data_IF_950569492664
#
_entry.id   IF_950569492664
#
_cell.length_a   1.000
_cell.length_b   1.000
_cell.length_c   1.000
_cell.angle_alpha   90.00
_cell.angle_beta   90.00
_cell.angle_gamma   90.00
#
_symmetry.space_group_name_H-M   'P 1'
#
loop_
_entity.id
_entity.type
_entity.pdbx_description
1 polymer ?
#
# COMPACT_ATOMS: atom_id res chain seq x y z
N UNK A 1 -23.48 23.92 -20.64
CA UNK A 1 -23.34 22.65 -19.17
C UNK A 1 -21.58 23.03 -19.21
N UNK A 2 -21.56 23.03 -17.67
CA UNK A 2 -20.19 23.47 -17.51
C UNK A 2 -19.20 22.37 -17.64
N UNK A 3 -18.22 22.50 -18.06
CA UNK A 3 -17.41 21.34 -18.12
C UNK A 3 -16.63 21.30 -16.72
N UNK A 4 -16.54 20.15 -15.90
CA UNK A 4 -16.35 20.04 -14.70
C UNK A 4 -14.58 19.13 -15.50
N UNK A 5 -13.13 19.63 -15.34
CA UNK A 5 -11.93 19.54 -15.30
C UNK A 5 -11.06 18.83 -14.03
N UNK A 6 -10.96 17.90 -14.41
CA UNK A 6 -10.10 16.59 -13.16
C UNK A 6 -8.80 17.02 -12.84
N UNK A 7 -8.00 17.55 -12.68
CA UNK A 7 -6.61 17.59 -12.73
C UNK A 7 -6.07 16.19 -12.16
N UNK A 8 -4.90 15.38 -13.58
CA UNK A 8 -4.39 14.70 -12.28
C UNK A 8 -3.51 14.57 -11.71
N UNK A 9 -3.61 14.02 -10.62
CA UNK A 9 -2.83 14.14 -8.97
C UNK A 9 -1.76 12.77 -9.50
N UNK A 10 -0.34 13.82 -9.47
CA UNK A 10 0.61 12.81 -9.99
C UNK A 10 0.86 12.11 -8.55
N UNK A 11 1.51 10.92 -8.53
CA UNK A 11 1.99 9.77 -8.11
C UNK A 11 3.29 10.68 -7.21
N UNK A 12 3.43 10.80 -5.84
CA UNK A 12 4.65 11.14 -5.56
C UNK A 12 5.06 10.93 -3.58
N UNK A 13 6.41 10.51 -3.49
CA UNK A 13 6.63 9.96 -2.09
C UNK A 13 7.40 11.20 -1.66
N UNK A 14 7.38 11.85 -0.84
CA UNK A 14 8.78 12.99 0.16
C UNK A 14 8.53 12.18 1.57
N UNK A 15 10.13 12.86 1.76
CA UNK A 15 10.60 12.90 3.10
C UNK A 15 9.74 12.78 3.85
N UNK A 16 9.55 12.62 5.23
CA UNK A 16 8.18 12.72 6.17
C UNK A 16 8.85 13.62 7.01
N UNK A 17 9.90 13.71 7.37
CA UNK A 17 10.09 14.74 8.51
C UNK A 17 10.99 15.96 8.21
N UNK A 18 11.06 16.92 9.12
CA UNK A 18 12.45 17.80 9.53
C UNK A 18 12.45 18.35 10.09
N UNK A 19 13.26 19.34 10.66
CA UNK A 19 13.43 20.06 12.12
C UNK A 19 12.37 20.87 11.90
N UNK A 20 11.13 20.60 13.07
CA UNK A 20 9.69 20.95 13.28
C UNK A 20 9.01 20.84 12.80
N UNK A 21 9.17 19.89 11.86
CA UNK A 21 7.87 19.67 10.64
C UNK A 21 7.67 17.94 10.90
N UNK A 22 6.84 17.74 10.17
CA UNK A 22 6.34 16.43 9.77
C UNK A 22 5.05 16.07 9.23
N UNK A 23 4.79 15.17 7.98
CA UNK A 23 3.36 14.99 7.11
C UNK A 23 3.31 13.97 7.59
N UNK A 24 1.72 13.48 7.04
CA UNK A 24 0.87 12.62 7.42
C UNK A 24 0.09 12.08 6.51
N UNK A 25 -0.33 11.15 5.65
CA UNK A 25 -1.06 10.83 4.31
C UNK A 25 -0.66 11.83 3.20
N UNK A 26 -1.62 12.26 2.63
CA UNK A 26 -1.34 12.33 1.63
C UNK A 26 -0.51 14.06 1.62
N UNK A 27 -0.05 14.25 2.46
CA UNK A 27 0.87 15.27 2.62
C UNK A 27 2.06 14.82 2.34
N UNK A 28 2.65 13.45 2.69
CA UNK A 28 3.88 13.15 2.91
C UNK A 28 3.85 12.06 1.74
N UNK A 29 2.99 11.63 0.43
CA UNK A 29 3.02 10.68 -0.38
C UNK A 29 1.47 10.88 -0.85
N UNK A 30 1.45 11.06 -2.12
CA UNK A 30 0.07 11.03 -3.11
C UNK A 30 0.24 9.26 -3.68
N UNK A 31 -0.62 8.95 -3.40
CA UNK A 31 -0.83 7.72 -4.99
C UNK A 31 -2.41 7.75 -5.59
N UNK A 32 -2.69 7.69 -6.51
CA UNK A 32 -4.09 7.26 -7.07
C UNK A 32 -5.01 6.40 -6.23
N UNK A 33 -6.26 6.77 -6.55
CA UNK A 33 -7.22 6.48 -5.92
C UNK A 33 -7.74 5.02 -5.88
N UNK A 34 -6.74 4.67 -7.16
CA UNK A 34 -7.89 2.82 -7.79
C UNK A 34 -7.40 1.90 -7.14
N UNK A 35 -6.38 2.02 -5.65
CA UNK A 35 -6.59 1.14 -4.56
C UNK A 35 -7.10 1.25 -3.29
N UNK A 36 -7.87 2.45 -3.40
CA UNK A 36 -8.73 3.24 -2.37
C UNK A 36 -7.75 3.26 -0.32
N UNK A 37 -6.67 3.55 -0.82
CA UNK A 37 -6.02 3.29 0.43
C UNK A 37 -5.60 4.07 1.48
N UNK A 38 -5.99 5.83 0.85
CA UNK A 38 -5.64 7.08 1.15
C UNK A 38 -6.12 7.36 2.80
N UNK A 39 -7.16 7.05 3.05
CA UNK A 39 -7.91 6.96 4.43
C UNK A 39 -7.12 6.24 5.70
N UNK A 40 -7.11 5.08 5.05
CA UNK A 40 -6.24 4.03 6.41
C UNK A 40 -5.11 4.59 6.30
N UNK A 41 -4.22 5.07 5.20
CA UNK A 41 -2.57 4.79 5.63
C UNK A 41 -2.85 6.45 6.08
N UNK A 42 -3.49 7.45 6.19
CA UNK A 42 -3.19 8.48 6.66
C UNK A 42 -3.77 8.02 7.98
N UNK A 43 -4.44 7.44 8.47
CA UNK A 43 -5.10 7.29 10.10
C UNK A 43 -3.67 6.55 10.76
N UNK A 44 -2.80 5.65 9.98
CA UNK A 44 -1.91 4.76 10.46
C UNK A 44 -0.58 5.61 10.53
N UNK A 45 -0.62 6.52 9.69
CA UNK A 45 0.62 7.73 9.79
C UNK A 45 0.22 8.82 10.73
N UNK A 46 -0.85 8.96 11.36
CA UNK A 46 -1.00 9.76 12.43
C UNK A 46 -0.76 9.07 14.03
N UNK A 47 -0.92 7.95 13.94
CA UNK A 47 -0.56 7.09 15.50
C UNK A 47 0.64 6.51 14.88
N UNK A 48 1.04 6.19 13.86
CA UNK A 48 2.94 5.83 13.88
C UNK A 48 3.69 7.60 14.41
N UNK A 49 3.20 8.45 13.89
CA UNK A 49 3.57 10.10 14.24
C UNK A 49 3.47 10.70 15.76
N UNK A 50 1.90 10.13 15.69
CA UNK A 50 1.72 10.34 17.38
C UNK A 50 2.42 9.47 18.57
N UNK A 51 3.30 8.74 18.06
CA UNK A 51 3.81 7.44 19.26
C UNK A 51 5.60 8.49 19.17
N UNK A 52 5.90 7.94 17.96
CA UNK A 52 7.11 8.72 18.23
C UNK A 52 7.42 10.29 18.35
N UNK A 53 6.60 11.28 18.28
CA UNK A 53 5.98 12.68 19.03
C UNK A 53 5.63 12.13 20.53
N UNK A 54 5.43 11.20 21.30
CA UNK A 54 5.31 11.24 22.47
C UNK A 54 6.63 10.57 23.12
N UNK A 55 7.51 9.79 22.07
CA UNK A 55 8.73 9.16 22.50
C UNK A 55 9.98 10.48 22.95
N UNK A 56 9.53 11.53 21.78
CA UNK A 56 10.48 12.22 21.68
C UNK A 56 9.96 13.59 23.17
N UNK A 57 9.14 13.60 23.16
CA UNK A 57 8.56 14.88 24.51
C UNK A 57 8.73 14.14 26.00
N UNK A 58 8.58 12.81 25.92
CA UNK A 58 8.78 12.18 27.00
C UNK A 58 10.31 11.94 27.81
N UNK A 59 11.11 12.68 26.33
CA UNK A 59 12.34 12.21 26.63
C UNK A 59 12.72 11.04 26.49
N UNK A 60 11.72 10.21 26.15
CA UNK A 60 12.63 8.43 26.21
C UNK A 60 13.25 8.22 24.76
N UNK A 61 13.05 8.96 24.15
CA UNK A 61 14.05 8.85 22.61
C UNK A 61 14.23 10.13 22.25
N UNK A 62 15.55 10.60 21.35
CA UNK A 62 15.86 11.72 20.93
C UNK A 62 14.55 12.02 19.87
N UNK A 63 14.77 13.25 19.56
CA UNK A 63 13.61 13.22 18.60
C UNK A 63 14.44 13.07 16.62
N UNK A 64 15.61 13.07 16.51
CA UNK A 64 15.73 12.38 15.49
C UNK A 64 15.74 10.80 15.51
N UNK A 65 15.96 10.04 16.61
CA UNK A 65 15.66 8.72 16.68
C UNK A 65 14.02 8.14 16.35
N UNK A 66 13.23 9.03 16.43
CA UNK A 66 11.83 8.98 17.06
C UNK A 66 11.71 9.20 15.60
N UNK A 67 11.79 10.01 15.17
CA UNK A 67 11.20 10.62 13.69
C UNK A 67 12.17 9.35 12.60
N UNK A 68 13.31 9.18 12.36
CA UNK A 68 13.93 8.27 12.04
C UNK A 68 12.87 6.52 11.86
N UNK A 69 12.81 6.44 13.03
CA UNK A 69 11.55 5.35 13.31
C UNK A 69 10.41 5.69 12.92
N UNK A 70 9.78 6.50 12.20
CA UNK A 70 8.19 7.10 11.57
C UNK A 70 8.63 6.74 10.54
N UNK A 71 9.70 7.31 10.14
CA UNK A 71 10.56 7.36 8.83
C UNK A 71 10.19 5.75 7.97
N UNK A 72 11.15 4.78 8.61
CA UNK A 72 11.41 3.60 8.53
C UNK A 72 9.78 2.98 8.44
N UNK A 73 9.11 3.28 9.16
CA UNK A 73 8.04 2.46 9.34
C UNK A 73 6.93 2.84 8.36
N UNK A 74 6.63 3.99 8.20
CA UNK A 74 6.01 4.63 7.22
C UNK A 74 5.99 4.38 5.99
N UNK A 75 7.49 4.11 5.81
CA UNK A 75 7.77 3.74 4.41
C UNK A 75 8.40 2.22 4.22
N UNK A 76 8.57 0.72 5.21
CA UNK A 76 8.31 -0.26 5.01
C UNK A 76 6.79 -0.38 4.58
N UNK A 77 6.17 -0.19 5.27
CA UNK A 77 4.46 -0.05 5.21
C UNK A 77 4.25 0.43 3.91
N UNK A 78 3.98 1.21 3.03
CA UNK A 78 3.61 2.03 2.36
C UNK A 78 3.97 1.98 0.85
N UNK A 79 5.21 1.84 0.89
CA UNK A 79 6.11 1.61 -0.56
C UNK A 79 5.28 0.15 -1.56
N UNK A 80 5.16 -1.01 -0.80
CA UNK A 80 4.92 -2.02 -1.30
C UNK A 80 3.37 -1.52 -2.21
N UNK A 81 2.25 -1.07 -1.45
CA UNK A 81 1.55 -1.03 -2.13
C UNK A 81 1.08 0.99 -2.75
N UNK A 82 2.03 1.56 -2.82
CA UNK A 82 2.28 2.66 -3.47
C UNK A 82 2.82 2.14 -4.90
N UNK A 83 3.88 1.53 -5.12
CA UNK A 83 3.86 0.88 -6.02
C UNK A 83 3.12 0.07 -6.64
N UNK A 84 2.67 -1.13 -6.02
CA UNK A 84 1.66 -2.01 -6.83
C UNK A 84 0.71 -1.04 -7.26
N UNK A 85 -0.16 0.59 -6.81
CA UNK A 85 -0.85 1.61 -7.13
C UNK A 85 -0.65 2.18 -8.56
N UNK A 86 0.98 2.83 -8.51
CA UNK A 86 1.53 3.17 -9.76
C UNK A 86 1.62 2.35 -10.95
N UNK A 87 1.44 1.20 -10.72
CA UNK A 87 1.58 -0.42 -11.80
C UNK A 87 0.03 -0.21 -12.01
N UNK A 88 -1.56 -0.27 -11.44
CA UNK A 88 -2.62 -0.39 -11.53
C UNK A 88 -2.87 1.36 -12.16
N UNK A 89 -2.66 2.40 -12.36
CA UNK A 89 -2.85 3.62 -12.27
C UNK A 89 -2.29 4.06 -13.63
N UNK A 90 -1.99 2.88 -14.68
CA UNK A 90 -1.09 3.07 -15.70
C UNK A 90 -2.11 3.00 -16.49
N UNK A 91 -3.68 1.80 -15.89
CA UNK A 91 -4.54 1.37 -16.78
C UNK A 91 -4.13 0.42 -18.17
N UNK A 92 -2.79 0.09 -18.05
CA UNK A 92 -2.38 -0.53 -19.34
C UNK A 92 -2.77 -1.92 -18.85
N UNK A 93 -3.10 -2.95 -20.10
CA UNK A 93 -3.49 -4.43 -19.62
C UNK A 93 -2.56 -5.57 -19.00
N UNK A 94 -2.83 -5.86 -18.18
CA UNK A 94 -1.69 -6.66 -17.02
C UNK A 94 -1.06 -7.38 -17.70
N UNK A 95 -0.15 -8.19 -17.52
CA UNK A 95 0.73 -8.86 -18.22
C UNK A 95 0.49 -9.73 -18.06
N UNK A 96 0.79 -11.12 -18.78
CA UNK A 96 0.23 -12.24 -19.06
C UNK A 96 0.51 -13.41 -17.90
N UNK A 97 1.84 -13.13 -17.03
CA UNK A 97 1.76 -13.74 -15.65
C UNK A 97 0.53 -12.98 -14.44
N UNK A 98 0.24 -12.08 -14.75
CA UNK A 98 -0.46 -11.35 -13.86
C UNK A 98 -1.97 -11.89 -14.39
N UNK A 99 -2.43 -11.95 -15.49
CA UNK A 99 -3.73 -12.47 -15.82
C UNK A 99 -3.96 -14.03 -15.99
N UNK A 100 -2.73 -14.93 -15.99
CA UNK A 100 -2.77 -15.96 -15.60
C UNK A 100 -3.32 -16.40 -14.11
N UNK A 101 -2.79 -15.35 -13.30
CA UNK A 101 -3.05 -15.27 -11.74
C UNK A 101 -4.16 -15.01 -11.13
N UNK A 102 -4.64 -14.16 -12.21
CA UNK A 102 -5.97 -13.58 -11.88
C UNK A 102 -7.33 -14.60 -12.09
N UNK A 103 -6.97 -15.62 -12.96
CA UNK A 103 -7.33 -16.03 -13.64
C UNK A 103 -7.83 -17.82 -13.15
N UNK A 104 -6.61 -18.10 -11.96
CA UNK A 104 -6.68 -18.82 -11.33
C UNK A 104 -6.90 -18.65 -9.84
N UNK A 105 -6.43 -17.09 -9.42
CA UNK A 105 -7.91 -16.90 -8.03
C UNK A 105 -9.26 -16.92 -8.50
N UNK A 106 -10.09 -16.54 -9.67
CA UNK A 106 -10.95 -16.25 -10.10
C UNK A 106 -11.67 -18.05 -9.55
N UNK A 107 -12.82 -18.10 -8.71
CA UNK A 107 -13.18 -19.25 -8.78
C UNK A 107 -12.76 -20.16 -7.33
N UNK A 108 -11.90 -19.68 -6.86
CA UNK A 108 -10.86 -20.28 -6.20
C UNK A 108 -11.35 -19.13 -4.01
N UNK A 109 -12.05 -19.41 -3.80
CA UNK A 109 -12.50 -18.65 -2.54
C UNK A 109 -11.64 -18.24 -1.22
N UNK A 110 -10.78 -19.01 -1.20
CA UNK A 110 -9.63 -18.65 -0.18
C UNK A 110 -8.61 -17.33 -0.83
N UNK A 111 -8.30 -17.80 -2.53
CA UNK A 111 -7.32 -17.21 -3.45
C UNK A 111 -8.37 -15.49 -3.12
N UNK A 112 -9.60 -15.45 -3.46
CA UNK A 112 -10.68 -14.43 -4.09
C UNK A 112 -10.49 -13.59 -2.54
N UNK A 113 -10.46 -14.15 -1.27
CA UNK A 113 -10.36 -13.62 0.24
C UNK A 113 -9.28 -13.23 0.58
N UNK A 114 -7.84 -13.67 -0.26
CA UNK A 114 -6.55 -12.97 0.07
C UNK A 114 -6.75 -11.76 -0.91
N UNK A 115 -7.20 -11.99 -2.10
CA UNK A 115 -7.14 -10.76 -2.98
C UNK A 115 -7.61 -9.44 -2.47
N UNK A 116 -8.74 -9.61 -1.89
CA UNK A 116 -9.70 -8.91 -1.48
C UNK A 116 -9.01 -8.29 0.16
N UNK A 117 -8.25 -8.75 0.66
CA UNK A 117 -7.67 -8.80 1.86
C UNK A 117 -6.32 -7.89 1.43
N UNK A 118 -5.75 -7.99 0.43
CA UNK A 118 -4.59 -7.22 -0.48
C UNK A 118 -5.61 -5.43 -0.32
N UNK A 119 -6.63 -5.08 -0.93
CA UNK A 119 -7.03 -4.00 -1.38
C UNK A 119 -7.53 -3.48 -0.09
N UNK A 120 -8.17 -4.74 0.74
CA UNK A 120 -8.24 -3.94 2.55
C UNK A 120 -6.89 -3.66 3.33
N UNK A 121 -6.05 -3.66 2.54
CA UNK A 121 -4.95 -3.13 3.36
C UNK A 121 -3.89 -4.37 4.38
N UNK A 122 -5.14 -5.50 4.77
CA UNK A 122 -4.54 -6.50 5.39
C UNK A 122 -3.50 -7.30 5.03
N UNK A 123 -3.46 -7.98 3.91
CA UNK A 123 -2.10 -8.47 3.21
C UNK A 123 -1.54 -7.76 2.74
N UNK A 124 -0.05 -7.65 2.73
CA UNK A 124 0.30 -6.60 1.36
C UNK A 124 0.81 -6.95 0.08
N UNK A 125 1.16 -6.11 -0.85
CA UNK A 125 1.24 -7.03 -2.40
C UNK A 125 2.63 -7.88 -2.06
N UNK A 126 3.89 -7.65 -1.00
CA UNK A 126 4.82 -8.57 -0.92
C UNK A 126 4.48 -10.34 -0.37
N UNK A 127 3.46 -10.17 0.47
CA UNK A 127 2.90 -11.32 0.71
C UNK A 127 2.05 -11.96 -0.09
N UNK A 128 0.97 -11.08 -1.11
CA UNK A 128 0.08 -11.91 -1.74
C UNK A 128 0.87 -12.45 -2.96
N UNK A 129 1.93 -11.55 -3.59
CA UNK A 129 2.90 -11.95 -4.74
C UNK A 129 3.94 -12.77 -4.54
N UNK A 130 3.96 -12.91 -3.39
CA UNK A 130 4.95 -14.06 -2.81
C UNK A 130 5.21 -15.51 -3.87
N UNK A 131 6.24 -15.70 -4.16
CA UNK A 131 6.36 -17.10 -5.39
C UNK A 131 5.70 -18.24 -4.41
N UNK A 132 5.30 -18.74 -3.06
CA UNK A 132 4.65 -19.38 -2.61
C UNK A 132 3.69 -19.66 -2.39
N UNK A 133 2.94 -18.54 -2.07
CA UNK A 133 1.08 -18.23 -2.04
C UNK A 133 1.24 -18.07 -3.81
N UNK A 134 1.53 -17.64 -4.83
CA UNK A 134 1.09 -17.68 -6.02
C UNK A 134 1.33 -19.56 -6.88
N UNK A 135 2.12 -20.13 -6.03
CA UNK A 135 2.01 -21.35 -6.58
C UNK A 135 1.29 -21.91 -5.60
N UNK A 136 0.79 -21.99 -4.70
CA UNK A 136 -0.38 -22.74 -3.62
C UNK A 136 -1.79 -22.51 -4.80
N UNK A 137 -2.17 -20.77 -5.47
CA UNK A 137 -2.81 -20.72 -5.76
C UNK A 137 -3.12 -21.48 -7.30
N UNK A 138 -1.95 -21.67 -7.75
CA UNK A 138 -2.29 -22.29 -9.49
C UNK A 138 -2.14 -23.73 -8.90
N UNK A 139 -1.48 -24.17 -7.51
CA UNK A 139 -1.81 -26.11 -7.56
C UNK A 139 -3.50 -26.18 -6.99
N UNK A 140 -4.12 -25.05 -6.52
CA UNK A 140 -5.19 -25.31 -6.23
C UNK A 140 -6.19 -24.74 -7.33
N UNK A 141 -6.21 -24.11 -8.58
CA UNK A 141 -6.43 -23.96 -9.75
C UNK A 141 -6.59 -25.67 -10.68
N UNK A 142 -5.65 -25.84 -10.32
CA UNK A 142 -5.47 -27.15 -11.27
C UNK A 142 -6.20 -28.10 -11.10
N UNK A 143 -6.38 -28.39 -9.49
CA UNK A 143 -7.21 -29.41 -8.84
C UNK A 143 -8.71 -29.46 -8.97
N UNK A 144 -9.36 -28.06 -9.50
CA UNK A 144 -10.27 -27.72 -10.12
C UNK A 144 -10.78 -28.02 -11.45
N UNK A 145 -9.90 -28.21 -12.27
CA UNK A 145 -10.23 -28.34 -13.46
C UNK A 145 -9.88 -29.80 -14.26
N UNK A 146 -9.67 -30.91 -12.97
CA UNK A 146 -9.61 -31.98 -13.13
C UNK A 146 -10.43 -32.76 -12.73
#
# INVERSE_FOLDING_TARGET
>A
EERIAGAGIRNFFRKPYGDGWALVGDAGYNKDSITAQGIQDAFRDAETLSNALDESFSGSASYSDAMGRYHAARDAHVLPMFEFTCQMATLEPPPPEMQQLLGAVHGNQEAMDQFVRLFAGVTSPVEFFAPENVGRIFAASQQRTA
#
